data_IF_105241450208
#
_entry.id   IF_105241450208
#
_cell.length_a   1.000
_cell.length_b   1.000
_cell.length_c   1.000
_cell.angle_alpha   90.00
_cell.angle_beta   90.00
_cell.angle_gamma   90.00
#
_symmetry.space_group_name_H-M   'P 1'
#
loop_
_entity.id
_entity.type
_entity.pdbx_description
1 polymer ?
#
# COMPACT_ATOMS: atom_id res chain seq x y z
N UNK A 1 -1.67 -4.47 23.27
CA UNK A 1 -1.62 -4.05 21.85
C UNK A 1 -0.27 -4.05 22.01
N UNK A 2 0.71 -4.78 21.52
CA UNK A 2 2.19 -4.34 21.43
C UNK A 2 2.74 -2.86 20.71
N UNK A 3 3.60 -1.99 21.59
CA UNK A 3 3.61 -0.77 20.32
C UNK A 3 5.21 -1.45 19.49
N UNK A 4 5.66 -1.31 18.13
CA UNK A 4 6.32 -1.57 17.60
C UNK A 4 7.04 -0.84 17.54
N UNK A 5 8.80 -0.64 17.49
CA UNK A 5 9.63 0.52 17.44
C UNK A 5 9.05 0.95 16.07
N UNK A 6 9.74 2.51 16.08
CA UNK A 6 10.04 2.94 14.28
C UNK A 6 11.01 2.02 13.75
N UNK A 7 12.16 1.82 14.16
CA UNK A 7 13.14 0.41 13.45
C UNK A 7 12.51 -0.44 12.91
N UNK A 8 11.86 -1.44 13.89
CA UNK A 8 10.90 -2.43 13.98
C UNK A 8 10.41 -2.42 12.91
N UNK A 9 9.21 -1.12 12.66
CA UNK A 9 8.32 -1.02 12.07
C UNK A 9 9.13 -1.16 10.63
N UNK A 10 9.85 0.18 10.41
CA UNK A 10 10.56 -0.04 8.55
C UNK A 10 11.71 -1.28 8.47
N UNK A 11 11.88 -2.28 9.12
CA UNK A 11 12.44 -3.46 8.66
C UNK A 11 10.96 -4.00 8.39
N UNK A 12 9.98 -4.02 9.27
CA UNK A 12 8.71 -4.96 8.65
C UNK A 12 8.70 -4.72 7.42
N UNK A 13 7.97 -3.05 7.23
CA UNK A 13 7.66 -2.54 6.13
C UNK A 13 8.20 -2.96 4.77
N UNK A 14 9.51 -2.47 5.10
CA UNK A 14 10.55 -3.07 4.01
C UNK A 14 10.74 -4.41 3.45
N UNK A 15 10.42 -5.23 4.59
CA UNK A 15 11.09 -6.83 4.03
C UNK A 15 9.54 -7.51 3.01
N UNK A 16 8.24 -6.72 4.24
CA UNK A 16 6.72 -6.91 2.91
C UNK A 16 7.21 -5.95 1.41
N UNK A 17 7.90 -5.09 1.28
CA UNK A 17 7.90 -4.00 0.55
C UNK A 17 8.67 -5.24 -0.43
N UNK A 18 10.07 -5.49 -0.42
CA UNK A 18 10.74 -6.51 -0.95
C UNK A 18 9.85 -7.45 -1.51
N UNK A 19 9.06 -8.21 -0.80
CA UNK A 19 8.17 -9.01 -1.55
C UNK A 19 7.18 -8.70 -2.85
N UNK A 20 6.53 -7.60 -1.94
CA UNK A 20 6.24 -7.11 -2.90
C UNK A 20 6.46 -6.37 -4.28
N UNK A 21 7.50 -6.57 -4.32
CA UNK A 21 8.27 -5.33 -5.39
C UNK A 21 8.84 -6.19 -6.28
N UNK A 22 9.15 -7.78 -6.01
CA UNK A 22 9.26 -8.95 -6.76
C UNK A 22 8.34 -9.85 -7.20
N UNK A 23 6.58 -9.23 -6.94
CA UNK A 23 5.66 -9.99 -7.20
C UNK A 23 5.27 -9.58 -8.52
N UNK A 24 4.98 -10.44 -9.72
CA UNK A 24 4.05 -10.01 -10.72
C UNK A 24 2.63 -9.63 -10.51
N UNK A 25 2.86 -7.94 -11.16
CA UNK A 25 1.73 -7.59 -11.08
C UNK A 25 0.35 -8.33 -11.61
N UNK A 26 -0.71 -8.43 -11.13
CA UNK A 26 -1.56 -9.38 -11.80
C UNK A 26 -2.35 -8.81 -13.07
N UNK A 27 -2.12 -9.87 -14.42
CA UNK A 27 -2.51 -9.43 -15.90
C UNK A 27 -3.90 -8.73 -16.18
N UNK A 28 -4.98 -9.49 -14.86
CA UNK A 28 -5.74 -8.71 -15.32
C UNK A 28 -6.36 -7.54 -14.73
N UNK A 29 -5.72 -7.10 -13.93
CA UNK A 29 -5.80 -6.06 -13.09
C UNK A 29 -4.96 -4.53 -14.47
N UNK A 30 -4.64 -5.36 -15.48
CA UNK A 30 -3.99 -4.45 -16.14
C UNK A 30 -4.97 -3.64 -17.27
N UNK A 31 -5.18 -2.46 -17.06
CA UNK A 31 -6.52 -1.42 -17.97
C UNK A 31 -7.78 -2.09 -17.16
N UNK A 32 -8.01 -2.04 -16.05
CA UNK A 32 -8.92 -2.67 -15.62
C UNK A 32 -9.55 -1.45 -14.89
N UNK A 33 -10.64 -1.14 -14.08
CA UNK A 33 -11.37 -0.04 -13.71
C UNK A 33 -12.47 -0.57 -12.74
N UNK A 34 -12.05 -1.72 -12.10
CA UNK A 34 -13.56 -2.08 -11.22
C UNK A 34 -13.57 -0.22 -10.47
N UNK A 35 -15.37 -0.29 -9.90
CA UNK A 35 -15.49 0.37 -9.25
C UNK A 35 -15.26 1.87 -9.69
N UNK A 36 -14.98 2.35 -10.72
CA UNK A 36 -14.66 3.52 -11.51
C UNK A 36 -12.59 3.63 -11.36
N UNK A 37 -12.14 2.66 -10.44
CA UNK A 37 -10.52 3.10 -10.60
C UNK A 37 -9.96 2.24 -10.96
N UNK A 38 -8.63 2.76 -11.69
CA UNK A 38 -7.32 2.58 -12.53
C UNK A 38 -6.44 2.06 -11.69
N UNK A 39 -6.79 0.89 -12.02
CA UNK A 39 -5.65 -0.86 -10.92
C UNK A 39 -4.35 -0.31 -10.48
N UNK A 40 -3.68 -0.24 -12.00
CA UNK A 40 -2.39 0.32 -12.22
C UNK A 40 -2.10 1.83 -11.56
N UNK A 41 -3.10 2.78 -11.61
CA UNK A 41 -2.82 4.04 -11.28
C UNK A 41 -2.90 4.06 -9.27
N UNK A 42 -4.08 3.21 -9.18
CA UNK A 42 -3.80 2.93 -7.70
C UNK A 42 -2.65 2.25 -7.00
N UNK A 43 -2.64 1.14 -7.79
CA UNK A 43 -1.20 0.23 -7.87
C UNK A 43 0.12 1.68 -7.34
N UNK A 44 0.23 2.27 -8.10
CA UNK A 44 2.01 3.19 -8.36
C UNK A 44 1.77 4.06 -7.34
N UNK A 45 0.46 4.69 -7.05
CA UNK A 45 -0.08 5.57 -6.11
C UNK A 45 0.39 4.96 -4.55
N UNK A 46 0.33 3.70 -4.41
CA UNK A 46 0.40 3.73 -3.04
C UNK A 46 1.94 2.98 -2.62
N UNK A 47 2.67 2.85 -3.99
CA UNK A 47 3.77 1.93 -4.39
C UNK A 47 4.64 2.96 -4.30
N UNK A 48 4.16 4.49 -4.33
CA UNK A 48 5.30 5.58 -4.79
C UNK A 48 4.81 6.02 -3.34
N UNK A 49 4.05 6.37 -2.60
CA UNK A 49 3.99 6.46 -1.19
C UNK A 49 5.07 5.68 0.21
N UNK A 50 4.86 4.23 -0.22
CA UNK A 50 5.37 3.13 0.83
C UNK A 50 6.77 3.55 0.44
N UNK A 51 7.80 3.61 -0.98
CA UNK A 51 8.81 3.33 -1.37
C UNK A 51 9.55 5.32 -0.52
N UNK A 52 8.57 6.78 -0.99
CA UNK A 52 8.61 7.60 -0.56
C UNK A 52 9.07 7.64 1.46
N UNK A 53 7.89 7.01 2.36
CA UNK A 53 7.99 6.57 3.50
C UNK A 53 9.47 5.83 3.94
N UNK A 54 9.85 4.82 3.32
CA UNK A 54 10.85 4.08 3.42
C UNK A 54 12.39 4.81 3.16
N UNK A 55 12.19 5.55 2.34
CA UNK A 55 13.63 6.33 1.88
C UNK A 55 13.60 7.75 2.54
N UNK A 56 12.49 8.18 3.23
CA UNK A 56 12.54 9.48 4.01
C UNK A 56 13.06 8.66 5.71
N UNK A 57 12.74 7.63 5.78
CA UNK A 57 13.27 7.26 7.57
C UNK A 57 11.71 6.98 8.22
N UNK A 58 11.02 6.62 7.41
CA UNK A 58 9.45 6.85 7.97
C UNK A 58 8.60 7.51 8.11
N UNK A 59 8.66 8.56 7.58
CA UNK A 59 8.11 9.91 7.35
C UNK A 59 7.50 10.55 5.70
N UNK A 60 6.49 10.54 6.03
CA UNK A 60 5.36 11.00 4.90
C UNK A 60 5.01 12.55 4.77
N UNK A 61 5.43 13.31 3.45
CA UNK A 61 4.64 14.70 3.38
C UNK A 61 3.24 14.56 3.46
N UNK A 62 2.07 15.70 3.83
CA UNK A 62 0.88 15.31 3.75
C UNK A 62 0.41 15.66 2.64
N UNK A 63 0.86 16.14 2.28
CA UNK A 63 0.14 15.60 0.50
C UNK A 63 0.00 14.26 0.08
N UNK A 64 1.78 13.85 0.43
CA UNK A 64 1.37 11.76 0.13
C UNK A 64 0.82 11.72 1.14
N UNK A 65 0.42 11.88 2.53
CA UNK A 65 -0.58 10.81 3.30
C UNK A 65 -1.87 11.32 3.10
N UNK A 66 -2.27 12.36 2.35
CA UNK A 66 -3.38 12.26 2.15
C UNK A 66 -4.24 11.51 0.26
N UNK A 67 -3.14 11.10 -0.07
CA UNK A 67 -2.96 10.14 -1.04
C UNK A 67 -3.08 8.81 -0.92
N UNK A 68 -2.44 8.73 0.07
CA UNK A 68 -2.70 7.42 0.65
C UNK A 68 -3.77 6.86 1.17
N UNK A 69 -4.33 8.02 1.72
CA UNK A 69 -5.83 8.09 2.69
C UNK A 69 -6.60 7.46 1.73
N UNK A 70 -6.71 8.21 0.72
CA UNK A 70 -7.36 7.96 -0.36
C UNK A 70 -7.42 6.33 -0.91
N UNK A 71 -6.11 6.46 -1.65
CA UNK A 71 -5.74 5.03 -1.65
C UNK A 71 -6.18 3.85 -1.46
N UNK A 72 -6.05 3.70 0.09
CA UNK A 72 -6.62 2.77 1.48
C UNK A 72 -7.89 2.88 0.92
N UNK A 73 -8.79 3.94 0.48
CA UNK A 73 -10.63 3.65 0.43
C UNK A 73 -10.77 3.23 -0.44
N UNK A 74 -9.91 3.66 -1.67
CA UNK A 74 -10.29 2.55 -3.12
C UNK A 74 -9.64 1.29 -2.98
N UNK A 75 -8.73 1.13 -2.53
CA UNK A 75 -7.94 -0.26 -2.74
C UNK A 75 -9.21 -1.10 -1.82
N UNK A 76 -9.44 -0.66 -0.61
CA UNK A 76 -11.33 -1.56 -0.06
C UNK A 76 -12.23 -1.40 -0.61
N UNK A 77 -12.44 -0.71 -1.45
CA UNK A 77 -13.95 -0.82 -2.19
C UNK A 77 -13.55 -1.78 -3.50
N UNK A 78 -12.70 -1.96 -4.06
CA UNK A 78 -11.69 -2.88 -5.15
C UNK A 78 -11.55 -3.89 -4.71
N UNK A 79 -11.48 -4.08 -3.49
CA UNK A 79 -10.91 -5.91 -2.76
C UNK A 79 -12.11 -6.61 -2.56
N UNK A 80 -13.51 -5.86 -2.62
CA UNK A 80 -14.78 -6.26 -2.50
C UNK A 80 -15.01 -7.07 -3.56
N UNK A 81 -14.74 -7.00 -4.72
CA UNK A 81 -14.47 -7.77 -5.93
C UNK A 81 -13.71 -8.87 -6.49
N UNK A 82 -12.42 -8.64 -5.96
CA UNK A 82 -11.56 -9.71 -6.64
C UNK A 82 -12.01 -11.04 -6.05
N UNK A 83 -11.98 -11.94 -7.08
CA UNK A 83 -12.39 -12.99 -6.85
C UNK A 83 -11.21 -14.21 -7.03
N UNK A 84 -10.56 -13.98 -7.63
CA UNK A 84 -9.19 -14.70 -8.08
C UNK A 84 -8.09 -14.49 -7.11
N UNK A 85 -8.01 -15.67 -6.32
CA UNK A 85 -6.90 -15.69 -5.11
C UNK A 85 -5.88 -15.14 -5.37
N UNK A 86 -4.57 -15.22 -6.29
CA UNK A 86 -3.48 -14.41 -6.67
C UNK A 86 -3.78 -13.41 -6.76
N UNK A 87 -4.40 -12.81 -7.32
CA UNK A 87 -4.96 -11.20 -7.28
C UNK A 87 -5.07 -10.77 -5.93
N UNK A 88 -5.95 -11.28 -5.53
CA UNK A 88 -6.03 -11.35 -4.38
C UNK A 88 -5.37 -10.69 -3.03
N UNK A 89 -4.61 -12.01 -3.26
CA UNK A 89 -2.87 -12.08 -2.24
C UNK A 89 -2.63 -10.87 -2.62
N UNK A 90 -2.02 -10.58 -4.07
CA UNK A 90 -0.94 -8.97 -4.50
C UNK A 90 -1.68 -7.77 -3.56
N UNK A 91 -3.23 -7.62 -4.08
CA UNK A 91 -3.73 -6.40 -3.33
C UNK A 91 -3.88 -6.34 -1.99
N UNK A 92 -4.10 -7.85 -1.23
CA UNK A 92 -4.04 -7.21 0.17
C UNK A 92 -2.77 -6.86 1.03
N UNK A 93 -1.92 -7.44 0.00
CA UNK A 93 -0.08 -6.88 0.51
C UNK A 93 0.15 -6.11 0.56
N UNK A 94 -0.50 -5.22 -0.96
CA UNK A 94 -0.56 -3.34 -1.18
C UNK A 94 -1.17 -3.10 -0.08
N UNK A 95 -2.34 -3.39 0.21
CA UNK A 95 -3.28 -3.00 1.27
C UNK A 95 -2.87 -2.90 2.47
N UNK A 96 -1.62 -3.95 3.54
CA UNK A 96 -1.18 -4.28 4.49
C UNK A 96 0.20 -2.97 4.25
N UNK A 97 0.69 -2.88 3.27
CA UNK A 97 2.19 -2.14 3.08
C UNK A 97 1.24 -0.46 3.22
N UNK A 98 0.17 -0.35 2.85
CA UNK A 98 -0.36 1.36 2.86
C UNK A 98 -1.20 1.51 4.54
N UNK A 99 -1.33 0.93 5.10
CA UNK A 99 -2.02 0.52 6.64
C UNK A 99 -0.20 0.71 7.54
N UNK A 100 0.41 0.11 6.93
CA UNK A 100 1.49 0.12 8.14
C UNK A 100 2.31 1.82 7.61
N UNK A 101 2.21 2.06 6.80
CA UNK A 101 3.15 3.62 6.60
C UNK A 101 1.72 4.69 7.06
N UNK A 102 0.81 4.52 6.67
CA UNK A 102 -0.41 5.31 7.20
C UNK A 102 -0.39 5.48 8.72
N UNK A 103 -0.63 4.45 9.44
CA UNK A 103 -0.38 3.73 10.55
C UNK A 103 0.68 4.76 11.55
N UNK A 104 1.81 4.84 10.87
CA UNK A 104 2.80 5.39 11.07
C UNK A 104 3.15 7.01 11.04
N UNK A 105 2.55 7.38 9.77
CA UNK A 105 2.27 9.08 9.76
C UNK A 105 1.75 9.55 10.85
N UNK A 106 0.68 9.15 11.36
CA UNK A 106 -0.49 9.11 12.74
C UNK A 106 -0.03 9.27 13.65
N UNK A 107 1.54 8.62 13.98
CA UNK A 107 1.93 9.66 15.45
C UNK A 107 2.96 10.20 15.35
N UNK A 108 3.57 10.67 14.02
CA UNK A 108 4.37 11.47 14.04
C UNK A 108 3.90 13.19 14.15
N UNK A 109 2.51 13.52 13.81
CA UNK A 109 2.31 14.42 14.66
C UNK A 109 1.89 14.77 15.97
#
# INVERSE_FOLDING_TARGET
MVRVSRPEQLQNTSRLWEEHVRAVFPARSRGAEPADIDMVLLDASIAGCVSTWLNNGGTLDPERSRILQGSINDLDRVLLGITEAQELRYFQRLRQLAMLVSAASLRAD
#
